data_IF_029880635155
#
_entry.id   IF_029880635155
#
_cell.length_a   1.000
_cell.length_b   1.000
_cell.length_c   1.000
_cell.angle_alpha   90.00
_cell.angle_beta   90.00
_cell.angle_gamma   90.00
#
_symmetry.space_group_name_H-M   'P 1'
#
loop_
_entity.id
_entity.type
_entity.pdbx_description
1 polymer ?
#
# COMPACT_ATOMS: atom_id res chain seq x y z
N UNK A 1 28.18 13.67 52.73
CA UNK A 1 26.57 13.68 52.08
C UNK A 1 26.88 13.77 50.49
N UNK A 2 26.05 14.30 49.93
CA UNK A 2 26.41 14.81 48.70
C UNK A 2 27.73 14.30 47.79
N UNK A 3 28.94 14.28 48.32
CA UNK A 3 29.78 14.04 47.49
C UNK A 3 30.29 12.49 47.63
N UNK A 4 29.59 11.86 48.26
CA UNK A 4 29.25 9.80 48.57
C UNK A 4 28.18 9.08 47.24
N UNK A 5 27.20 10.48 47.25
CA UNK A 5 26.18 10.14 46.40
C UNK A 5 26.69 9.98 44.80
N UNK A 6 27.93 11.18 44.51
CA UNK A 6 27.99 11.44 43.27
C UNK A 6 28.60 9.95 42.90
N UNK A 7 29.25 9.03 42.90
CA UNK A 7 29.64 7.80 41.98
C UNK A 7 28.42 7.45 41.82
N UNK A 8 27.39 7.45 42.74
CA UNK A 8 25.99 6.33 42.47
C UNK A 8 25.32 6.80 41.37
N UNK A 9 25.63 8.19 41.39
CA UNK A 9 24.69 9.37 40.59
C UNK A 9 25.44 8.63 38.92
N UNK A 10 26.94 8.70 38.82
CA UNK A 10 27.57 8.64 37.96
C UNK A 10 27.58 6.98 36.80
N UNK A 11 27.05 6.20 37.88
CA UNK A 11 26.98 4.43 37.49
C UNK A 11 25.43 4.87 37.00
N UNK A 12 24.56 5.38 37.98
CA UNK A 12 23.15 5.54 37.16
C UNK A 12 23.25 6.11 36.16
N UNK A 13 23.79 7.10 35.70
CA UNK A 13 23.50 7.79 34.29
C UNK A 13 23.76 6.75 33.13
N UNK A 14 25.21 6.09 33.29
CA UNK A 14 25.49 4.96 32.48
C UNK A 14 24.49 3.55 32.42
N UNK A 15 24.08 3.16 33.18
CA UNK A 15 22.46 2.27 33.41
C UNK A 15 21.62 2.60 32.38
N UNK A 16 21.51 3.80 33.03
CA UNK A 16 20.24 4.34 32.43
C UNK A 16 20.26 4.56 30.91
N UNK A 17 21.27 5.31 30.57
CA UNK A 17 21.64 5.62 28.70
C UNK A 17 21.50 3.76 28.07
N UNK A 18 22.49 2.77 28.32
CA UNK A 18 22.15 1.97 28.25
C UNK A 18 20.59 1.00 28.15
N UNK A 19 19.86 1.37 28.93
CA UNK A 19 18.14 1.00 29.17
C UNK A 19 18.02 1.75 28.10
N UNK A 20 18.09 2.89 28.19
CA UNK A 20 17.35 3.84 27.08
C UNK A 20 16.94 3.41 25.66
N UNK A 21 18.21 3.40 25.80
CA UNK A 21 18.74 2.53 23.93
C UNK A 21 17.98 1.48 23.78
N UNK A 22 18.08 0.08 24.63
CA UNK A 22 17.66 -0.66 24.56
C UNK A 22 15.88 -0.60 24.49
N UNK A 23 15.00 0.14 25.11
CA UNK A 23 14.07 0.67 25.17
C UNK A 23 13.50 0.90 24.02
N UNK A 24 13.90 2.33 23.25
CA UNK A 24 14.27 3.32 21.82
C UNK A 24 14.36 1.74 20.84
N UNK A 25 15.17 1.09 21.19
CA UNK A 25 15.29 -0.09 19.84
C UNK A 25 13.90 -0.95 20.19
N UNK A 26 13.75 -1.98 20.98
CA UNK A 26 12.49 -2.44 21.33
C UNK A 26 11.19 -1.89 20.70
N UNK A 27 11.28 -0.58 21.30
CA UNK A 27 9.68 0.66 20.36
C UNK A 27 9.92 0.48 19.20
N UNK A 28 11.24 0.79 18.47
CA UNK A 28 11.07 0.96 17.08
C UNK A 28 10.90 -0.41 15.79
N UNK A 29 11.25 -1.38 16.88
CA UNK A 29 11.15 -3.11 16.28
C UNK A 29 9.09 -3.47 16.50
N UNK A 30 8.17 -2.10 17.14
CA UNK A 30 7.33 -2.75 17.24
C UNK A 30 6.50 -3.36 18.09
N UNK A 31 7.57 -3.42 19.57
CA UNK A 31 7.03 -3.93 20.23
C UNK A 31 7.05 -2.68 22.03
N UNK A 32 6.54 -2.11 21.99
CA UNK A 32 6.34 -0.99 22.73
C UNK A 32 5.76 -1.34 23.80
N UNK A 33 5.45 -2.20 23.93
CA UNK A 33 4.27 -2.92 25.26
C UNK A 33 5.27 -4.14 26.23
N UNK A 34 5.83 -4.80 25.38
CA UNK A 34 6.86 -5.53 26.52
C UNK A 34 7.86 -4.62 26.72
N UNK A 35 8.51 -3.10 26.16
CA UNK A 35 9.78 -2.40 26.51
C UNK A 35 8.95 -1.61 27.95
N UNK A 36 7.80 -1.52 27.97
CA UNK A 36 7.07 -0.63 28.87
C UNK A 36 6.97 -1.49 30.24
N UNK A 37 6.45 -2.62 29.70
CA UNK A 37 5.83 -3.53 30.77
C UNK A 37 7.30 -4.41 31.74
N UNK A 38 8.42 -4.41 30.98
CA UNK A 38 9.96 -4.22 31.32
C UNK A 38 9.99 -3.01 32.57
N UNK A 39 9.86 -1.92 32.39
CA UNK A 39 10.20 -0.69 32.90
C UNK A 39 9.46 -0.89 34.31
N UNK A 40 7.83 -0.85 34.34
CA UNK A 40 7.19 -1.22 35.41
C UNK A 40 6.80 -2.03 36.13
N UNK A 41 7.76 -3.81 35.64
CA UNK A 41 8.05 -4.57 36.73
C UNK A 41 9.52 -3.85 37.64
N UNK A 42 10.71 -3.41 36.90
CA UNK A 42 11.19 -3.00 37.31
C UNK A 42 11.25 -1.86 38.16
N UNK A 43 10.29 -0.89 38.27
CA UNK A 43 10.07 -0.05 39.30
C UNK A 43 9.23 -0.60 40.07
N UNK A 44 8.11 -1.03 39.75
CA UNK A 44 7.33 -1.75 41.04
C UNK A 44 7.86 -2.87 41.58
N UNK A 45 8.41 -3.99 40.80
CA UNK A 45 8.93 -5.37 41.89
C UNK A 45 10.67 -5.20 42.08
N UNK A 46 11.34 -4.05 42.01
CA UNK A 46 12.44 -4.10 42.53
C UNK A 46 12.80 -3.10 42.96
N UNK A 47 12.40 -1.44 42.22
CA UNK A 47 12.98 0.08 42.68
C UNK A 47 12.00 0.22 44.13
N UNK A 48 10.99 -0.08 44.17
CA UNK A 48 9.97 0.43 45.08
C UNK A 48 10.47 -0.26 46.53
N UNK A 49 10.52 -1.72 46.66
CA UNK A 49 10.38 -2.92 47.43
C UNK A 49 11.87 -2.43 47.99
N UNK A 50 12.71 -2.42 46.78
CA UNK A 50 14.24 -2.37 47.38
C UNK A 50 14.61 -0.95 48.07
N UNK A 51 13.59 -0.02 47.44
CA UNK A 51 14.04 1.41 48.23
C UNK A 51 12.95 1.63 49.83
N UNK A 52 12.00 1.02 49.73
CA UNK A 52 11.27 0.47 51.31
C UNK A 52 12.47 -0.15 52.26
N UNK A 53 13.09 -1.07 51.78
CA UNK A 53 13.48 -2.08 52.74
C UNK A 53 14.90 -0.92 53.63
N UNK A 54 15.73 -0.81 52.12
CA UNK A 54 16.70 0.23 52.36
C UNK A 54 16.25 1.68 53.32
N UNK A 55 15.55 1.76 53.42
CA UNK A 55 14.71 3.22 53.95
C UNK A 55 14.62 2.90 55.22
N UNK A 56 13.12 2.04 55.45
CA UNK A 56 12.65 1.63 56.53
C UNK A 56 13.45 0.27 57.91
N UNK A 57 14.40 -0.65 56.88
CA UNK A 57 15.01 -1.45 57.93
C UNK A 57 16.27 -1.46 58.03
N UNK A 58 16.61 -0.89 56.91
CA UNK A 58 18.01 -0.62 56.73
C UNK A 58 19.07 0.82 57.20
N UNK A 59 17.81 1.66 57.92
CA UNK A 59 18.00 3.09 58.19
C UNK A 59 19.45 3.62 57.28
N UNK A 60 19.63 2.94 55.97
CA UNK A 60 19.85 4.06 54.77
C UNK A 60 18.61 4.96 54.02
N UNK A 61 19.21 6.30 54.68
CA UNK A 61 18.23 7.62 54.50
C UNK A 61 17.98 7.75 52.44
N UNK A 62 18.79 8.90 52.44
CA UNK A 62 19.04 9.56 50.56
C UNK A 62 19.89 8.11 49.77
N UNK A 63 20.73 7.82 50.61
CA UNK A 63 21.82 6.81 49.68
C UNK A 63 21.17 5.05 49.40
N UNK A 64 20.28 4.62 50.40
CA UNK A 64 19.37 3.57 50.61
C UNK A 64 18.64 3.98 49.17
N UNK A 65 17.54 4.49 48.87
CA UNK A 65 17.16 5.14 47.65
C UNK A 65 17.72 5.66 46.59
N UNK A 66 18.61 6.07 46.70
CA UNK A 66 19.66 6.54 45.04
C UNK A 66 20.02 5.10 44.95
N UNK A 67 20.82 4.17 45.48
CA UNK A 67 20.99 2.73 45.10
C UNK A 67 19.59 2.16 44.80
N UNK A 68 18.84 2.08 45.37
CA UNK A 68 17.67 1.17 44.74
C UNK A 68 16.92 1.42 43.66
N UNK A 69 17.08 2.85 43.36
CA UNK A 69 16.80 3.53 41.91
C UNK A 69 17.67 2.54 40.79
N UNK A 70 18.79 3.01 40.95
CA UNK A 70 20.13 2.47 40.41
C UNK A 70 19.69 1.38 39.79
N UNK A 71 19.82 0.32 40.61
CA UNK A 71 19.57 -1.16 41.05
C UNK A 71 18.52 -1.32 40.05
N UNK A 72 17.24 -1.16 40.22
CA UNK A 72 15.79 -0.86 39.74
C UNK A 72 16.24 -0.67 38.33
N UNK A 73 16.86 0.64 37.56
CA UNK A 73 17.09 0.76 36.43
C UNK A 73 17.60 -0.30 35.73
N UNK A 74 19.10 -0.77 36.23
CA UNK A 74 19.61 -1.27 35.67
C UNK A 74 19.50 -2.95 35.41
N UNK A 75 18.34 -3.94 36.25
CA UNK A 75 17.42 -4.57 35.97
C UNK A 75 16.65 -4.52 35.02
N UNK A 76 15.85 -3.12 34.92
CA UNK A 76 14.89 -3.30 33.42
C UNK A 76 15.60 -2.82 32.16
N UNK A 77 17.05 -2.38 32.77
CA UNK A 77 18.27 -2.21 31.26
C UNK A 77 18.59 -3.96 30.89
N UNK A 78 18.40 -4.46 32.01
CA UNK A 78 19.52 -5.74 31.24
C UNK A 78 18.52 -7.02 30.69
N UNK A 79 16.73 -6.72 31.54
CA UNK A 79 15.81 -7.35 31.19
C UNK A 79 15.50 -6.79 29.59
N UNK A 80 15.71 -5.66 29.29
CA UNK A 80 14.95 -5.02 27.82
C UNK A 80 16.46 -5.87 26.98
N UNK A 81 17.86 -5.50 27.08
CA UNK A 81 18.81 -5.94 26.61
C UNK A 81 18.80 -7.75 26.47
N UNK A 82 18.30 -8.45 27.56
CA UNK A 82 18.40 -9.65 26.84
C UNK A 82 17.08 -10.03 26.04
N UNK A 83 15.96 -9.19 26.20
CA UNK A 83 15.04 -9.49 25.04
C UNK A 83 15.59 -8.78 23.48
N UNK A 84 16.17 -7.43 23.77
CA UNK A 84 16.67 -7.07 22.69
C UNK A 84 17.81 -8.25 21.76
N UNK A 85 18.61 -9.13 22.83
CA UNK A 85 19.31 -10.34 22.25
C UNK A 85 19.12 -11.47 21.70
N UNK A 86 17.72 -11.84 22.22
CA UNK A 86 17.19 -13.06 22.40
C UNK A 86 15.60 -12.24 20.97
N UNK A 87 15.91 -11.59 19.99
CA UNK A 87 14.67 -11.24 19.61
C UNK A 87 15.26 -11.85 17.89
N UNK A 88 14.69 -12.56 17.79
CA UNK A 88 14.34 -13.26 15.92
C UNK A 88 14.21 -12.14 15.32
N UNK A 89 15.14 -11.38 14.98
CA UNK A 89 15.71 -10.28 14.02
C UNK A 89 14.92 -10.53 12.30
N UNK A 90 14.69 -11.86 12.10
CA UNK A 90 14.21 -12.17 10.50
C UNK A 90 12.78 -12.08 10.84
N UNK A 91 12.23 -12.86 11.65
CA UNK A 91 10.94 -13.03 11.98
C UNK A 91 10.11 -11.83 12.16
N UNK A 92 10.78 -10.75 12.67
CA UNK A 92 10.30 -9.45 12.93
C UNK A 92 10.50 -8.25 12.01
N UNK A 93 11.71 -8.54 11.09
CA UNK A 93 12.14 -7.97 10.12
C UNK A 93 10.84 -8.85 8.98
N UNK A 94 10.28 -9.24 8.75
CA UNK A 94 9.14 -10.28 8.09
C UNK A 94 7.85 -9.56 7.92
N UNK A 95 7.79 -9.65 9.88
CA UNK A 95 6.63 -9.11 10.21
C UNK A 95 6.39 -7.60 9.81
N UNK A 96 7.11 -6.87 10.22
CA UNK A 96 7.25 -5.14 9.53
C UNK A 96 7.34 -5.51 7.88
N UNK A 97 8.17 -6.24 7.37
CA UNK A 97 7.54 -6.25 5.72
C UNK A 97 6.00 -6.78 5.40
N UNK A 98 5.74 -7.37 6.14
CA UNK A 98 4.45 -7.74 5.96
C UNK A 98 3.26 -6.93 6.59
N UNK A 99 3.52 -6.15 7.64
CA UNK A 99 2.84 -4.64 7.93
C UNK A 99 2.95 -3.60 6.92
N UNK A 100 4.10 -3.70 6.29
CA UNK A 100 4.45 -2.62 5.00
C UNK A 100 3.52 -2.40 3.71
N UNK A 101 3.71 -4.30 3.74
CA UNK A 101 3.28 -4.90 2.71
C UNK A 101 1.59 -4.32 2.41
N UNK A 102 0.76 -5.21 3.61
CA UNK A 102 -0.69 -4.71 3.92
C UNK A 102 -0.92 -2.93 4.34
N UNK A 103 0.24 -2.41 4.45
CA UNK A 103 -0.20 -1.25 4.34
C UNK A 103 0.23 -0.09 3.15
N UNK A 104 0.52 -0.35 2.33
CA UNK A 104 0.53 -0.61 1.02
C UNK A 104 -0.56 -0.75 0.41
N UNK A 105 -0.69 -2.03 0.46
CA UNK A 105 -2.08 -3.13 0.36
C UNK A 105 -3.28 -2.63 0.90
N UNK A 106 -3.58 -1.63 1.55
CA UNK A 106 -4.95 -1.06 2.74
C UNK A 106 -4.92 -0.34 2.05
N UNK A 107 -3.96 0.56 1.33
CA UNK A 107 -4.12 1.66 0.28
C UNK A 107 -3.90 1.56 -1.13
N UNK A 108 -4.09 -0.21 -1.26
CA UNK A 108 -4.08 -0.40 -3.06
C UNK A 108 -4.98 -1.94 -2.48
N UNK A 109 -5.91 -2.05 -2.00
CA UNK A 109 -7.43 -2.87 -2.18
C UNK A 109 -8.03 -3.34 -4.07
N UNK A 110 -7.66 -4.03 -4.37
CA UNK A 110 -7.77 -3.74 -5.69
C UNK A 110 -9.71 -4.55 -6.07
N UNK A 111 -10.67 -3.78 -6.53
CA UNK A 111 -11.60 -4.62 -7.16
C UNK A 111 -11.38 -4.35 -8.39
N UNK A 112 -11.31 -5.83 -8.64
CA UNK A 112 -11.80 -6.81 -9.75
C UNK A 112 -11.99 -6.12 -11.26
N UNK A 113 -11.41 -5.60 -11.77
CA UNK A 113 -11.48 -4.99 -13.33
C UNK A 113 -9.86 -4.64 -13.21
N UNK A 114 -9.09 -5.00 -14.76
CA UNK A 114 -7.78 -5.00 -14.77
C UNK A 114 -7.66 -3.89 -14.69
N UNK A 115 -6.91 -3.16 -14.01
CA UNK A 115 -6.44 -1.98 -13.87
C UNK A 115 -4.60 -1.79 -13.50
N UNK A 116 -4.16 -1.67 -14.05
CA UNK A 116 -2.35 -1.19 -13.88
C UNK A 116 -2.56 -0.54 -12.81
N UNK A 117 -1.71 -0.29 -11.98
CA UNK A 117 -1.48 0.46 -10.25
C UNK A 117 -0.23 1.38 -11.09
N UNK A 118 -0.78 2.00 -11.52
CA UNK A 118 0.29 3.20 -11.17
C UNK A 118 1.13 3.82 -10.46
N UNK A 119 2.10 3.80 -9.83
CA UNK A 119 2.55 4.20 -8.87
C UNK A 119 2.89 6.07 -9.45
N UNK A 120 2.42 6.81 -8.71
CA UNK A 120 2.60 8.10 -8.55
C UNK A 120 4.17 8.54 -8.20
N UNK A 121 5.06 8.72 -8.83
CA UNK A 121 6.51 9.61 -8.56
C UNK A 121 6.62 11.07 -8.57
N UNK A 122 5.83 11.65 -9.17
CA UNK A 122 5.84 13.05 -8.97
C UNK A 122 6.25 14.38 -8.08
N UNK A 123 6.52 13.57 -7.03
CA UNK A 123 6.31 14.44 -5.80
C UNK A 123 8.04 14.10 -4.99
N UNK A 124 8.72 12.76 -5.46
CA UNK A 124 9.70 12.26 -4.99
C UNK A 124 11.52 12.65 -5.83
N UNK A 125 12.05 13.30 -5.15
CA UNK A 125 13.39 13.70 -5.43
C UNK A 125 14.14 12.87 -6.18
N UNK A 126 14.97 12.85 -7.28
CA UNK A 126 15.43 12.27 -7.93
C UNK A 126 16.47 10.55 -7.11
N UNK A 127 16.88 11.34 -6.06
CA UNK A 127 17.99 10.77 -5.28
C UNK A 127 16.93 9.71 -4.35
N UNK A 128 15.62 9.99 -4.12
CA UNK A 128 14.83 9.39 -3.22
C UNK A 128 14.19 7.80 -4.44
N UNK A 129 14.15 8.39 -5.59
CA UNK A 129 13.24 7.51 -6.66
C UNK A 129 14.20 5.88 -6.15
N UNK A 130 13.84 5.16 -6.13
CA UNK A 130 14.03 3.45 -6.59
C UNK A 130 14.58 3.35 -7.89
N UNK A 131 15.56 2.53 -7.61
CA UNK A 131 16.23 2.37 -9.32
C UNK A 131 15.42 1.85 -10.28
N UNK A 132 14.57 1.28 -9.95
CA UNK A 132 13.57 0.88 -11.28
C UNK A 132 12.91 1.78 -12.29
N UNK A 133 12.39 2.83 -10.89
CA UNK A 133 11.67 3.91 -11.67
C UNK A 133 12.52 5.19 -12.21
N UNK A 134 14.09 4.64 -11.54
CA UNK A 134 15.42 5.62 -12.09
C UNK A 134 15.46 5.27 -13.66
N UNK A 135 15.68 4.01 -13.78
CA UNK A 135 15.81 2.89 -14.85
C UNK A 135 14.42 3.41 -16.14
N UNK A 136 13.26 3.19 -15.48
CA UNK A 136 12.17 3.75 -16.64
C UNK A 136 12.11 5.33 -16.75
N UNK A 137 12.50 6.20 -16.05
CA UNK A 137 12.40 7.43 -16.38
C UNK A 137 12.94 7.96 -17.26
N UNK A 138 14.85 7.47 -17.20
CA UNK A 138 16.02 7.37 -17.91
C UNK A 138 15.72 6.93 -19.21
N UNK A 139 14.41 5.85 -19.67
CA UNK A 139 14.10 5.42 -21.11
C UNK A 139 12.94 6.42 -21.68
N UNK A 140 12.51 6.97 -21.04
CA UNK A 140 11.43 8.01 -21.42
C UNK A 140 12.53 9.60 -21.20
N UNK A 141 13.34 9.76 -21.23
CA UNK A 141 14.06 11.05 -21.29
C UNK A 141 14.27 11.81 -20.32
N UNK A 142 14.12 11.61 -19.02
CA UNK A 142 14.19 12.22 -17.87
C UNK A 142 15.64 11.71 -17.54
N UNK A 143 16.30 13.15 -16.84
CA UNK A 143 17.56 12.82 -16.22
C UNK A 143 17.56 13.95 -14.90
N UNK A 144 18.20 13.52 -14.25
CA UNK A 144 18.00 13.91 -12.60
C UNK A 144 17.70 15.46 -12.85
N UNK A 145 18.52 16.54 -13.79
CA UNK A 145 17.90 17.63 -13.67
C UNK A 145 16.51 17.65 -13.87
N UNK A 146 16.28 17.23 -15.04
CA UNK A 146 14.54 17.12 -15.92
C UNK A 146 13.60 17.09 -14.69
N UNK A 147 14.11 15.91 -14.22
CA UNK A 147 13.12 14.93 -13.12
C UNK A 147 12.90 16.48 -12.15
N UNK A 148 14.27 17.15 -11.17
CA UNK A 148 14.35 17.41 -10.05
C UNK A 148 13.28 19.03 -10.23
N UNK A 149 13.41 19.51 -11.56
CA UNK A 149 12.96 20.93 -12.33
C UNK A 149 11.95 20.59 -13.01
N UNK A 150 11.25 19.34 -12.87
CA UNK A 150 9.63 19.17 -13.36
C UNK A 150 9.92 19.35 -14.94
N UNK A 151 11.21 19.60 -15.75
CA UNK A 151 10.64 19.69 -16.76
C UNK A 151 10.71 18.56 -18.25
N UNK A 152 9.87 18.67 -18.71
CA UNK A 152 9.31 17.62 -19.85
C UNK A 152 10.35 17.12 -20.74
N UNK A 153 10.75 15.96 -20.90
CA UNK A 153 11.88 15.44 -22.19
C UNK A 153 10.96 15.60 -23.68
N UNK A 154 11.32 15.65 -24.71
CA UNK A 154 11.49 16.25 -25.69
C UNK A 154 10.18 14.58 -26.58
N UNK A 155 10.17 13.40 -25.26
CA UNK A 155 9.54 12.20 -25.84
C UNK A 155 8.28 12.78 -25.42
N UNK A 156 7.91 13.78 -25.08
CA UNK A 156 6.56 14.24 -24.27
C UNK A 156 6.00 15.18 -25.51
N UNK A 157 6.65 15.58 -27.04
CA UNK A 157 5.96 15.94 -27.74
C UNK A 157 5.15 15.20 -28.79
N UNK A 158 5.63 14.13 -28.15
CA UNK A 158 5.44 12.83 -29.18
C UNK A 158 4.32 12.41 -29.32
N UNK A 159 3.22 11.76 -30.15
CA UNK A 159 1.93 11.14 -29.15
C UNK A 159 1.85 9.91 -28.72
N UNK A 160 1.19 9.30 -28.21
CA UNK A 160 1.57 7.86 -27.36
C UNK A 160 1.54 7.02 -28.08
N UNK A 161 0.56 6.33 -29.38
CA UNK A 161 0.94 6.02 -30.53
C UNK A 161 1.97 5.76 -30.90
N UNK A 162 2.94 7.16 -30.83
CA UNK A 162 4.14 6.78 -31.63
C UNK A 162 5.30 6.58 -30.88
N UNK A 163 5.34 6.20 -29.73
CA UNK A 163 6.14 5.72 -28.46
C UNK A 163 6.47 4.47 -28.98
N UNK A 164 7.18 4.05 -28.49
CA UNK A 164 8.07 2.46 -28.72
C UNK A 164 7.00 1.37 -27.44
N UNK A 165 6.74 0.48 -27.58
CA UNK A 165 6.23 -0.42 -26.43
C UNK A 165 7.27 -0.31 -25.10
N UNK A 166 8.01 -0.32 -25.50
CA UNK A 166 9.20 -0.42 -23.99
C UNK A 166 8.69 1.02 -23.51
N UNK A 167 9.15 2.50 -23.85
CA UNK A 167 8.47 3.21 -23.77
C UNK A 167 7.34 3.79 -22.98
N UNK A 168 6.45 3.05 -23.79
CA UNK A 168 4.98 2.90 -22.88
C UNK A 168 5.11 2.38 -21.88
N UNK A 169 5.62 1.10 -22.23
CA UNK A 169 5.40 0.67 -20.69
C UNK A 169 6.33 0.96 -19.32
N UNK A 170 7.55 1.71 -19.84
CA UNK A 170 7.73 3.07 -18.76
C UNK A 170 6.76 3.78 -18.29
N UNK A 171 6.38 4.26 -19.17
CA UNK A 171 5.18 6.03 -18.97
C UNK A 171 4.71 5.08 -17.95
N UNK A 172 3.70 4.00 -18.48
CA UNK A 172 3.21 3.16 -17.30
C UNK A 172 3.28 3.16 -16.51
N UNK A 173 4.44 2.79 -15.84
CA UNK A 173 5.35 2.33 -14.68
C UNK A 173 5.36 3.44 -13.87
N UNK A 174 5.93 4.58 -14.22
CA UNK A 174 5.76 6.14 -13.69
C UNK A 174 4.81 6.79 -13.13
N UNK A 175 3.52 6.10 -13.73
CA UNK A 175 2.13 6.83 -13.24
C UNK A 175 1.65 7.67 -14.59
N UNK A 176 1.95 7.29 -15.86
CA UNK A 176 1.43 8.12 -16.60
C UNK A 176 0.27 7.43 -17.48
N UNK A 177 -0.94 7.87 -17.66
CA UNK A 177 -2.16 7.75 -18.39
C UNK A 177 -1.77 7.93 -19.68
N UNK A 178 -1.94 7.60 -20.73
CA UNK A 178 -2.31 7.42 -21.76
C UNK A 178 -3.13 9.23 -22.74
N UNK A 179 -4.31 9.21 -21.75
CA UNK A 179 -4.73 10.25 -21.90
C UNK A 179 -4.20 11.32 -20.93
N UNK A 180 -3.24 11.47 -20.52
CA UNK A 180 -2.12 12.04 -19.72
C UNK A 180 -1.16 12.54 -19.89
N UNK A 181 -0.39 11.78 -21.04
CA UNK A 181 0.55 11.80 -22.02
C UNK A 181 0.82 13.02 -23.11
N UNK A 182 1.44 13.93 -22.46
CA UNK A 182 1.27 15.21 -23.44
C UNK A 182 0.44 16.07 -23.01
N UNK A 183 -0.43 16.22 -22.22
CA UNK A 183 -1.71 17.17 -21.97
C UNK A 183 -1.10 17.36 -19.99
N UNK A 184 -0.10 17.07 -19.68
CA UNK A 184 0.41 17.09 -18.72
C UNK A 184 1.25 18.95 -18.44
N UNK A 185 1.55 19.26 -19.66
CA UNK A 185 1.45 20.90 -20.18
C UNK A 185 0.03 21.79 -20.56
N UNK A 186 -1.10 21.50 -19.80
CA UNK A 186 -1.99 22.62 -19.43
C UNK A 186 -1.50 23.24 -18.43
N UNK A 187 -0.88 23.99 -17.67
CA UNK A 187 -0.74 25.14 -16.87
C UNK A 187 -2.16 25.79 -17.55
N UNK A 188 -2.60 25.92 -16.20
CA UNK A 188 -4.33 27.07 -16.69
C UNK A 188 -3.71 28.32 -17.50
N UNK A 189 -3.92 28.26 -18.57
CA UNK A 189 -4.10 29.42 -19.39
C UNK A 189 -3.96 30.62 -18.73
N UNK A 190 -4.37 30.42 -17.61
CA UNK A 190 -4.70 31.73 -16.75
C UNK A 190 -3.52 32.84 -16.55
N UNK A 191 -2.34 32.19 -16.28
CA UNK A 191 -1.41 33.81 -16.84
C UNK A 191 -0.77 33.88 -18.18
N UNK A 192 -1.32 33.19 -18.89
CA UNK A 192 -0.80 33.50 -20.23
C UNK A 192 -1.32 34.85 -20.69
N UNK A 193 -0.79 35.79 -21.75
CA UNK A 193 -1.61 36.75 -22.08
C UNK A 193 -1.62 36.12 -23.03
N UNK A 194 -3.25 36.73 -23.97
CA UNK A 194 -3.77 36.80 -25.03
C UNK A 194 -3.08 36.47 -26.22
N UNK A 195 -1.74 37.24 -26.59
CA UNK A 195 -1.28 36.87 -27.62
C UNK A 195 -0.16 35.55 -27.67
N UNK A 196 -0.13 35.04 -26.43
CA UNK A 196 0.83 33.54 -26.51
C UNK A 196 -0.44 32.29 -26.39
N UNK A 197 -1.40 32.63 -26.45
CA UNK A 197 -2.31 31.67 -26.30
C UNK A 197 -2.54 30.85 -27.85
N UNK A 198 -2.34 30.19 -27.98
CA UNK A 198 -2.36 28.96 -28.97
C UNK A 198 -3.87 29.34 -29.83
N UNK A 199 -3.96 29.13 -30.77
CA UNK A 199 -5.07 29.20 -31.96
C UNK A 199 -6.12 28.50 -31.24
N UNK A 200 -6.24 27.10 -30.67
CA UNK A 200 -7.59 26.68 -30.50
C UNK A 200 -7.98 27.15 -28.93
N UNK A 201 -6.63 27.72 -28.01
CA UNK A 201 -7.27 28.35 -26.89
C UNK A 201 -7.69 29.54 -27.05
N UNK A 202 -7.20 30.38 -27.63
CA UNK A 202 -8.28 31.31 -28.18
C UNK A 202 -9.55 31.41 -28.39
N UNK A 203 -9.98 30.53 -29.42
CA UNK A 203 -11.30 29.82 -29.88
C UNK A 203 -12.01 29.36 -28.55
N UNK A 204 -11.39 28.42 -28.07
CA UNK A 204 -12.07 28.25 -26.72
C UNK A 204 -12.45 29.61 -25.66
N UNK A 205 -11.56 29.81 -25.34
CA UNK A 205 -11.73 31.31 -24.58
C UNK A 205 -12.76 32.18 -25.14
N UNK A 206 -13.02 32.64 -26.63
CA UNK A 206 -13.79 33.11 -27.25
C UNK A 206 -15.37 32.42 -26.95
N UNK A 207 -15.51 30.53 -27.29
CA UNK A 207 -16.38 29.97 -26.35
C UNK A 207 -17.21 30.23 -25.35
N UNK A 208 -16.24 30.89 -24.44
CA UNK A 208 -16.69 31.46 -23.23
C UNK A 208 -16.64 32.82 -23.05
N UNK A 209 -16.69 32.98 -24.37
CA UNK A 209 -16.74 34.65 -24.17
C UNK A 209 -15.79 35.71 -23.53
N UNK A 210 -14.51 35.23 -22.88
CA UNK A 210 -13.33 36.10 -23.14
C UNK A 210 -12.75 36.68 -25.23
N UNK A 211 -12.52 38.03 -24.54
CA UNK A 211 -11.92 38.78 -25.76
C UNK A 211 -10.61 39.04 -24.71
N UNK A 212 -9.39 39.18 -26.14
CA UNK A 212 -8.07 39.64 -25.53
C UNK A 212 -8.29 40.59 -24.02
N UNK A 213 -9.16 41.75 -24.42
CA UNK A 213 -9.07 42.44 -23.53
C UNK A 213 -9.87 41.82 -21.81
N UNK A 214 -10.94 41.12 -22.27
CA UNK A 214 -11.38 40.45 -20.75
C UNK A 214 -10.60 39.73 -20.39
N UNK A 215 -9.48 38.42 -21.98
CA UNK A 215 -8.49 37.57 -20.54
C UNK A 215 -6.98 38.38 -19.99
N UNK A 216 -6.76 39.69 -20.84
CA UNK A 216 -5.39 39.84 -20.01
C UNK A 216 -5.74 40.94 -19.04
N UNK A 217 -6.89 41.47 -18.59
CA UNK A 217 -6.74 42.04 -17.76
C UNK A 217 -7.50 41.42 -16.73
N UNK A 218 -7.64 40.09 -16.07
CA UNK A 218 -8.10 39.12 -15.60
C UNK A 218 -10.02 39.50 -15.13
N UNK A 219 -10.51 40.02 -15.38
CA UNK A 219 -11.74 40.47 -15.32
C UNK A 219 -12.41 39.48 -16.06
N UNK A 220 -12.82 38.57 -15.06
CA UNK A 220 -14.43 37.74 -15.32
C UNK A 220 -15.37 38.36 -16.08
N UNK A 221 -15.56 37.31 -17.37
CA UNK A 221 -16.67 37.36 -18.27
C UNK A 221 -17.85 37.48 -17.29
N UNK A 222 -18.86 38.90 -17.81
CA UNK A 222 -19.77 39.10 -17.36
C UNK A 222 -20.85 38.18 -17.59
N UNK A 223 -20.74 37.11 -18.61
CA UNK A 223 -21.85 36.22 -18.94
C UNK A 223 -21.25 34.82 -17.95
N UNK A 224 -20.41 34.38 -17.41
CA UNK A 224 -20.60 33.17 -16.69
C UNK A 224 -19.96 32.94 -15.22
N UNK A 225 -20.00 34.66 -14.54
CA UNK A 225 -19.97 34.47 -13.22
C UNK A 225 -20.85 34.09 -12.30
N UNK A 226 -21.05 32.90 -11.66
CA UNK A 226 -21.71 31.94 -10.65
C UNK A 226 -22.10 31.32 -11.50
N UNK A 227 -22.04 30.73 -12.88
CA UNK A 227 -22.87 29.36 -13.40
C UNK A 227 -21.92 28.39 -13.03
N UNK A 228 -22.96 27.14 -12.99
CA UNK A 228 -22.13 25.99 -12.21
C UNK A 228 -21.82 25.41 -13.66
N UNK A 229 -20.49 24.29 -13.11
CA UNK A 229 -20.30 23.16 -14.48
C UNK A 229 -21.48 23.04 -15.45
N UNK A 230 -22.26 22.73 -14.48
CA UNK A 230 -23.33 21.84 -15.02
C UNK A 230 -24.32 22.61 -15.43
N UNK A 231 -24.46 24.00 -15.75
CA UNK A 231 -25.23 25.03 -16.48
C UNK A 231 -24.90 24.90 -17.42
N UNK A 232 -23.54 25.33 -17.96
CA UNK A 232 -22.84 25.28 -18.65
C UNK A 232 -23.27 24.67 -20.23
N UNK A 233 -23.01 25.44 -21.43
CA UNK A 233 -23.33 23.93 -22.61
C UNK A 233 -22.44 23.07 -22.72
N UNK A 234 -22.86 22.06 -23.32
CA UNK A 234 -21.38 20.86 -24.29
C UNK A 234 -20.54 21.68 -24.88
N UNK A 235 -20.65 22.65 -25.41
CA UNK A 235 -19.67 23.47 -26.36
C UNK A 235 -18.90 24.06 -25.10
N UNK A 236 -19.37 24.58 -24.60
CA UNK A 236 -18.89 25.63 -23.26
C UNK A 236 -17.87 24.65 -22.25
N UNK A 237 -18.72 23.74 -21.98
CA UNK A 237 -17.82 22.89 -21.38
C UNK A 237 -16.31 22.32 -21.82
N UNK A 238 -16.45 21.99 -23.48
CA UNK A 238 -15.37 21.38 -23.78
C UNK A 238 -14.36 22.67 -23.78
N UNK A 239 -14.67 23.98 -24.14
CA UNK A 239 -13.98 24.70 -24.50
C UNK A 239 -13.23 24.88 -23.12
N UNK A 240 -13.95 25.37 -21.79
CA UNK A 240 -13.40 25.30 -20.63
C UNK A 240 -12.50 23.99 -20.16
N UNK A 241 -12.59 22.68 -20.56
CA UNK A 241 -11.57 21.44 -20.79
C UNK A 241 -10.54 21.76 -21.25
N UNK A 242 -10.82 22.80 -22.70
CA UNK A 242 -9.66 23.06 -23.63
C UNK A 242 -8.71 23.84 -23.18
N UNK A 243 -8.88 24.82 -22.20
CA UNK A 243 -8.30 25.53 -21.55
C UNK A 243 -7.47 24.89 -19.83
N UNK A 244 -7.97 23.41 -19.61
CA UNK A 244 -7.25 23.54 -18.41
C UNK A 244 -8.30 23.40 -17.03
N UNK A 245 -9.91 24.13 -17.05
CA UNK A 245 -10.47 23.80 -16.35
C UNK A 245 -10.98 22.48 -16.32
N UNK A 246 -11.19 21.91 -15.08
CA UNK A 246 -12.30 21.02 -14.47
C UNK A 246 -13.17 21.01 -13.83
N UNK A 247 -14.39 20.53 -13.59
CA UNK A 247 -15.27 20.49 -12.77
C UNK A 247 -14.87 21.52 -11.75
N UNK A 248 -14.42 20.81 -10.53
CA UNK A 248 -13.56 21.09 -9.08
C UNK A 248 -13.23 22.60 -9.40
N UNK A 249 -11.89 22.78 -9.94
CA UNK A 249 -11.54 24.15 -10.30
C UNK A 249 -12.43 25.16 -10.67
N UNK A 250 -13.28 25.11 -11.92
CA UNK A 250 -14.70 25.83 -12.12
C UNK A 250 -15.20 26.31 -11.12
N UNK A 251 -15.86 25.24 -10.13
CA UNK A 251 -16.75 25.78 -9.45
C UNK A 251 -16.14 25.86 -7.96
N UNK A 252 -14.75 25.68 -7.56
CA UNK A 252 -14.56 26.82 -6.30
C UNK A 252 -14.43 28.21 -6.47
N UNK A 253 -15.00 28.66 -6.82
CA UNK A 253 -15.28 30.48 -6.74
C UNK A 253 -16.78 30.41 -6.76
N UNK A 254 -17.59 29.45 -6.67
CA UNK A 254 -19.04 29.57 -6.81
C UNK A 254 -19.06 29.36 -4.80
N UNK A 255 -19.36 29.93 -4.03
CA UNK A 255 -19.96 30.26 -2.65
C UNK A 255 -21.07 29.78 -2.54
N UNK A 256 -21.16 28.40 -2.63
CA UNK A 256 -22.67 27.64 -2.36
C UNK A 256 -23.50 28.25 -0.61
N UNK A 257 -24.22 29.43 -1.15
CA UNK A 257 -25.23 29.59 0.05
C UNK A 257 -26.70 29.39 -0.43
N UNK A 258 -26.77 28.06 -1.52
CA UNK A 258 -28.59 28.04 -1.59
C UNK A 258 -28.32 26.73 -1.37
N UNK A 259 -29.12 25.43 -0.67
CA UNK A 259 -30.14 24.93 -0.61
C UNK A 259 -29.68 23.67 -0.51
N UNK A 260 -29.74 22.66 0.47
CA UNK A 260 -30.33 21.00 0.38
C UNK A 260 -30.72 21.05 2.12
N UNK A 261 -31.64 20.88 2.47
CA UNK A 261 -32.26 20.36 3.77
C UNK A 261 -32.33 18.99 4.04
N UNK A 262 -32.05 18.24 4.92
CA UNK A 262 -32.26 16.89 5.63
C UNK A 262 -32.75 15.79 5.26
N UNK A 263 -31.41 14.75 5.56
CA UNK A 263 -32.25 13.60 5.76
C UNK A 263 -31.77 12.91 7.08
N UNK A 264 -32.13 12.50 7.88
CA UNK A 264 -31.53 11.85 9.37
C UNK A 264 -31.01 10.44 9.12
N UNK A 265 -30.29 9.74 9.61
CA UNK A 265 -30.37 8.50 10.19
C UNK A 265 -29.16 8.14 11.36
N UNK A 266 -29.31 7.89 12.48
CA UNK A 266 -28.38 7.29 13.48
C UNK A 266 -27.96 5.94 13.32
N UNK A 267 -26.84 5.39 14.14
CA UNK A 267 -26.68 4.75 14.94
C UNK A 267 -26.24 3.29 14.00
N UNK A 268 -25.20 2.76 15.21
CA UNK A 268 -24.01 1.43 15.23
C UNK A 268 -22.59 1.99 15.40
N UNK A 269 -22.42 1.26 16.15
CA UNK A 269 -20.74 0.72 16.38
C UNK A 269 -20.73 -0.12 17.82
N UNK A 270 -20.02 -1.43 17.42
CA UNK A 270 -19.81 -2.57 18.14
C UNK A 270 -19.27 -3.83 17.70
N UNK A 271 -18.25 -4.35 18.31
CA UNK A 271 -17.73 -5.35 18.17
C UNK A 271 -16.92 -6.32 17.10
N UNK A 272 -15.00 -6.40 17.50
CA UNK A 272 -14.86 -7.97 18.48
C UNK A 272 -13.20 -7.88 18.25
N UNK A 273 -12.90 -8.17 19.67
CA UNK A 273 -11.45 -8.77 19.66
C UNK A 273 -11.28 -10.18 20.47
N UNK A 274 -10.61 -11.04 19.82
CA UNK A 274 -10.50 -12.56 20.55
C UNK A 274 -9.95 -13.20 19.36
N UNK A 275 -8.36 -14.27 19.35
CA UNK A 275 -7.65 -14.53 20.74
C UNK A 275 -6.61 -15.16 20.27
N UNK A 276 -5.79 -15.72 20.55
CA UNK A 276 -4.58 -17.22 20.92
C UNK A 276 -3.43 -17.07 20.54
N UNK A 277 -2.52 -18.25 21.00
CA UNK A 277 -1.46 -18.47 21.06
C UNK A 277 -1.24 -19.55 19.97
N UNK A 278 0.18 -19.47 19.73
CA UNK A 278 1.35 -20.47 20.28
C UNK A 278 1.74 -21.56 20.20
N UNK A 279 2.09 -22.04 19.46
CA UNK A 279 3.45 -23.21 20.19
C UNK A 279 4.27 -23.59 18.93
N UNK A 280 5.28 -23.69 19.21
CA UNK A 280 6.28 -24.24 17.90
C UNK A 280 7.19 -25.48 18.29
N UNK A 281 7.88 -25.88 16.70
CA UNK A 281 9.00 -26.46 17.00
C UNK A 281 9.94 -25.93 15.30
N UNK A 282 11.24 -26.05 15.77
CA UNK A 282 12.16 -25.58 14.48
C UNK A 282 12.26 -27.10 13.66
N UNK A 283 12.60 -26.81 12.52
CA UNK A 283 13.95 -26.76 11.54
C UNK A 283 14.03 -27.23 10.48
N UNK A 284 14.55 -26.28 9.59
CA UNK A 284 14.88 -26.60 8.13
C UNK A 284 14.13 -27.12 6.94
N UNK A 285 14.39 -26.13 6.28
CA UNK A 285 15.10 -26.31 4.65
C UNK A 285 14.14 -25.21 3.87
N UNK A 286 15.05 -24.88 3.20
CA UNK A 286 15.31 -24.08 1.55
C UNK A 286 13.82 -23.40 1.37
N UNK A 287 14.42 -22.42 0.48
CA UNK A 287 13.63 -21.90 -0.29
C UNK A 287 12.52 -22.74 -1.15
N UNK A 288 11.63 -22.31 -1.30
CA UNK A 288 11.00 -22.53 -3.03
C UNK A 288 9.40 -21.63 -3.14
N UNK A 289 8.98 -21.37 -3.83
CA UNK A 289 8.22 -20.47 -4.07
C UNK A 289 6.67 -21.12 -4.24
N UNK A 290 5.71 -20.20 -3.49
CA UNK A 290 3.96 -20.67 -3.67
C UNK A 290 3.52 -19.68 -4.29
N UNK A 291 2.57 -19.98 -5.22
CA UNK A 291 1.58 -20.97 -6.06
C UNK A 291 0.83 -21.09 -4.18
N UNK A 292 -0.76 -21.28 -4.85
CA UNK A 292 -1.52 -21.20 -4.48
C UNK A 292 -1.88 -22.75 -4.12
N UNK A 293 -1.99 -23.21 -2.64
CA UNK A 293 -2.30 -25.00 -2.43
C UNK A 293 -4.13 -24.80 -2.35
N UNK A 294 -5.16 -25.40 -3.33
CA UNK A 294 -5.92 -25.26 -3.56
C UNK A 294 -6.30 -26.85 -2.77
N UNK A 295 -5.51 -27.53 -1.85
CA UNK A 295 -5.55 -28.58 -1.91
C UNK A 295 -6.68 -29.72 -0.42
N UNK A 296 -7.41 -28.66 0.24
CA UNK A 296 -8.25 -28.56 1.36
C UNK A 296 -9.64 -29.52 1.21
N UNK A 297 -9.92 -29.25 -0.14
CA UNK A 297 -11.49 -29.80 -0.52
C UNK A 297 -11.03 -31.12 -0.99
N UNK A 298 -11.25 -32.31 -0.42
CA UNK A 298 -11.53 -33.67 -1.13
C UNK A 298 -12.48 -34.21 -1.22
N UNK A 299 -13.93 -33.71 -1.16
CA UNK A 299 -15.16 -33.84 -1.58
C UNK A 299 -15.92 -33.00 -2.26
N UNK A 300 -16.05 -33.29 -3.83
CA UNK A 300 -16.55 -32.19 -4.86
C UNK A 300 -17.83 -31.56 -4.04
N UNK A 301 -18.33 -32.19 -3.12
CA UNK A 301 -19.85 -31.58 -2.67
C UNK A 301 -19.54 -30.38 -1.68
N UNK A 302 -18.34 -30.69 -1.03
CA UNK A 302 -17.38 -29.67 -0.17
C UNK A 302 -17.42 -28.54 -0.69
N UNK A 303 -17.39 -28.35 -2.03
CA UNK A 303 -16.92 -26.99 -2.43
C UNK A 303 -17.85 -25.68 -2.76
N UNK A 304 -17.47 -24.46 -2.41
CA UNK A 304 -18.11 -23.56 -2.88
C UNK A 304 -19.30 -23.49 -4.10
N UNK A 305 -20.42 -23.56 -3.82
CA UNK A 305 -21.62 -23.58 -4.61
C UNK A 305 -21.18 -22.85 -6.85
N UNK A 306 -20.36 -21.13 -6.47
CA UNK A 306 -19.97 -20.71 -7.09
C UNK A 306 -18.67 -21.21 -8.23
N UNK A 307 -17.97 -22.17 -7.19
CA UNK A 307 -16.81 -23.05 -7.94
C UNK A 307 -17.97 -24.26 -9.05
N UNK A 308 -18.63 -24.72 -8.15
CA UNK A 308 -19.50 -25.96 -8.91
C UNK A 308 -20.01 -25.47 -10.33
N UNK A 309 -20.43 -24.64 -10.40
CA UNK A 309 -21.81 -23.55 -11.11
C UNK A 309 -20.50 -23.01 -12.06
N UNK A 310 -19.34 -22.43 -11.92
CA UNK A 310 -18.62 -22.07 -12.88
C UNK A 310 -17.51 -23.64 -13.55
N UNK A 311 -17.52 -24.57 -12.89
CA UNK A 311 -17.10 -26.12 -13.69
C UNK A 311 -18.31 -26.73 -14.08
N UNK A 312 -19.56 -26.83 -14.15
CA UNK A 312 -20.75 -26.87 -14.48
C UNK A 312 -20.87 -26.12 -15.99
N UNK A 313 -20.83 -24.76 -15.92
CA UNK A 313 -20.66 -23.69 -17.48
C UNK A 313 -19.81 -24.37 -18.10
N UNK A 314 -18.63 -24.50 -17.81
CA UNK A 314 -17.19 -24.73 -18.68
C UNK A 314 -17.21 -26.05 -18.88
N UNK A 315 -18.08 -27.10 -18.14
CA UNK A 315 -17.78 -28.70 -18.77
C UNK A 315 -18.70 -28.90 -19.47
N UNK A 316 -19.73 -28.14 -19.98
CA UNK A 316 -20.55 -28.19 -20.69
C UNK A 316 -20.73 -28.16 -22.17
N UNK A 317 -18.94 -27.15 -22.45
CA UNK A 317 -18.94 -26.99 -24.05
C UNK A 317 -17.46 -27.76 -23.99
N UNK A 318 -16.92 -28.66 -22.80
CA UNK A 318 -15.73 -29.26 -24.03
C UNK A 318 -16.19 -30.85 -23.76
N UNK A 319 -16.03 -31.50 -25.21
CA UNK A 319 -16.29 -32.93 -25.18
C UNK A 319 -15.71 -33.73 -24.88
N UNK A 320 -14.65 -33.04 -23.98
CA UNK A 320 -13.68 -33.93 -23.05
C UNK A 320 -14.25 -34.61 -21.33
N UNK A 321 -15.23 -34.19 -21.33
CA UNK A 321 -15.70 -33.83 -19.94
C UNK A 321 -17.40 -34.39 -19.96
N UNK A 322 -17.98 -34.84 -21.64
CA UNK A 322 -19.40 -34.35 -21.49
C UNK A 322 -19.93 -36.31 -21.86
N UNK A 323 -18.91 -36.61 -22.05
CA UNK A 323 -19.68 -38.63 -22.04
C UNK A 323 -19.77 -38.94 -20.58
N UNK A 324 -21.18 -39.32 -20.48
CA UNK A 324 -22.42 -39.85 -19.74
C UNK A 324 -21.86 -40.90 -18.97
N UNK A 325 -22.42 -40.72 -17.67
CA UNK A 325 -21.96 -41.85 -16.43
C UNK A 325 -22.50 -43.49 -16.71
N UNK A 326 -21.72 -44.03 -17.47
CA UNK A 326 -21.81 -45.03 -18.07
C UNK A 326 -20.82 -45.70 -19.12
N UNK A 327 -19.82 -45.96 -18.66
CA UNK A 327 -18.65 -46.53 -19.68
C UNK A 327 -17.42 -45.42 -20.54
N UNK A 328 -17.31 -44.97 -19.27
CA UNK A 328 -15.53 -43.72 -19.69
C UNK A 328 -14.35 -45.04 -19.42
N UNK A 329 -14.27 -45.53 -20.66
CA UNK A 329 -12.34 -45.91 -20.55
C UNK A 329 -11.67 -45.15 -21.08
N UNK A 330 -11.18 -44.54 -20.06
CA UNK A 330 -10.11 -43.22 -20.46
C UNK A 330 -10.17 -42.45 -20.79
N UNK A 331 -10.80 -40.82 -19.63
CA UNK A 331 -10.52 -39.76 -20.09
C UNK A 331 -8.96 -38.97 -19.68
N UNK A 332 -8.33 -40.18 -18.94
CA UNK A 332 -7.00 -39.06 -18.28
C UNK A 332 -5.74 -39.67 -18.70
N UNK A 333 -5.73 -39.25 -20.28
CA UNK A 333 -4.46 -39.86 -20.96
C UNK A 333 -3.66 -38.50 -21.64
N UNK A 334 -4.38 -37.48 -21.32
CA UNK A 334 -3.78 -36.14 -21.70
C UNK A 334 -2.93 -35.48 -20.67
N UNK A 335 -1.71 -35.21 -21.21
CA UNK A 335 -0.41 -34.51 -19.86
C UNK A 335 -1.01 -32.93 -20.12
N UNK A 336 -0.75 -32.15 -18.67
CA UNK A 336 -1.04 -30.93 -18.33
C UNK A 336 -1.00 -29.85 -19.30
N UNK A 337 0.41 -29.95 -19.95
CA UNK A 337 0.98 -28.92 -20.74
C UNK A 337 0.27 -29.25 -22.38
N UNK A 338 -0.64 -29.94 -22.71
CA UNK A 338 -1.01 -30.61 -23.58
C UNK A 338 -3.05 -29.95 -24.07
N UNK A 339 -3.10 -29.42 -22.43
CA UNK A 339 -4.34 -29.17 -22.46
C UNK A 339 -4.05 -27.65 -23.00
N UNK A 340 -5.44 -27.09 -23.11
CA UNK A 340 -5.46 -25.72 -23.87
C UNK A 340 -5.72 -24.80 -22.64
N UNK A 341 -5.25 -23.75 -22.72
CA UNK A 341 -5.09 -22.30 -21.94
C UNK A 341 -6.30 -22.54 -20.63
N UNK A 342 -7.59 -22.39 -21.76
CA UNK A 342 -9.10 -23.00 -20.75
C UNK A 342 -9.14 -23.97 -20.41
N UNK A 343 -8.34 -24.55 -20.71
CA UNK A 343 -8.73 -26.36 -20.19
C UNK A 343 -8.13 -26.00 -18.76
N UNK A 344 -6.50 -25.71 -18.78
CA UNK A 344 -5.71 -25.46 -17.60
C UNK A 344 -6.25 -24.66 -16.55
N UNK A 345 -7.07 -23.33 -16.87
CA UNK A 345 -7.59 -22.52 -15.91
C UNK A 345 -9.05 -22.92 -15.17
N UNK A 346 -9.56 -23.81 -16.08
CA UNK A 346 -10.59 -24.69 -15.67
C UNK A 346 -10.42 -26.01 -14.81
N UNK A 347 -9.29 -26.67 -14.85
CA UNK A 347 -8.27 -27.51 -13.98
C UNK A 347 -8.06 -26.98 -12.90
N UNK A 348 -7.56 -25.54 -13.14
CA UNK A 348 -6.60 -25.05 -11.50
C UNK A 348 -8.06 -24.36 -10.48
N UNK A 349 -9.04 -24.07 -11.43
CA UNK A 349 -10.44 -23.84 -10.45
C UNK A 349 -10.87 -24.98 -10.25
N UNK A 350 -10.50 -26.26 -10.66
CA UNK A 350 -11.16 -28.04 -10.43
C UNK A 350 -10.36 -27.91 -9.20
N UNK A 351 -9.34 -27.12 -8.97
CA UNK A 351 -8.33 -27.56 -7.79
C UNK A 351 -6.97 -28.69 -8.28
N UNK A 352 -7.27 -28.91 -9.30
CA UNK A 352 -6.15 -29.80 -9.96
C UNK A 352 -4.67 -28.58 -10.56
N UNK A 353 -3.83 -28.93 -9.23
CA UNK A 353 -2.30 -28.32 -10.46
C UNK A 353 -1.78 -28.90 -11.21
N UNK A 354 -0.92 -28.61 -11.99
CA UNK A 354 -0.37 -29.37 -13.13
C UNK A 354 0.31 -31.16 -12.15
N UNK A 355 1.01 -30.87 -11.15
CA UNK A 355 1.62 -32.18 -10.39
C UNK A 355 0.33 -33.20 -9.94
N UNK A 356 -0.61 -32.37 -9.64
CA UNK A 356 -1.60 -33.34 -9.04
C UNK A 356 -2.57 -34.03 -10.67
N UNK A 357 -2.88 -33.28 -11.55
CA UNK A 357 -3.09 -33.60 -12.84
C UNK A 357 -2.29 -34.94 -13.73
N UNK A 358 -1.26 -34.69 -13.88
CA UNK A 358 -0.21 -35.70 -14.28
C UNK A 358 0.16 -36.56 -13.22
N UNK A 359 -0.07 -36.32 -11.89
CA UNK A 359 -0.29 -37.65 -11.28
C UNK A 359 -1.34 -38.63 -10.96
N UNK A 360 -2.85 -38.03 -11.86
CA UNK A 360 -3.69 -38.72 -11.76
C UNK A 360 -3.91 -39.46 -12.97
N UNK A 361 -3.35 -38.60 -14.15
CA UNK A 361 -3.25 -39.31 -15.43
C UNK A 361 -2.16 -40.82 -15.26
N UNK A 362 -1.11 -40.29 -14.41
CA UNK A 362 -0.10 -41.53 -14.46
C UNK A 362 -0.53 -42.78 -13.37
N UNK A 363 -1.59 -42.59 -12.71
CA UNK A 363 -2.06 -43.82 -11.70
C UNK A 363 -3.40 -44.25 -12.04
N UNK A 364 -3.60 -43.88 -13.40
CA UNK A 364 -5.34 -44.54 -14.27
C UNK A 364 -6.02 -43.69 -13.11
N UNK A 365 -6.45 -42.73 -12.90
CA UNK A 365 -7.20 -42.56 -10.97
C UNK A 365 -8.65 -42.51 -12.23
N UNK A 366 -9.67 -43.24 -11.64
CA UNK A 366 -11.19 -42.87 -12.29
C UNK A 366 -11.72 -42.36 -10.81
N UNK A 367 -12.45 -40.44 -10.63
CA UNK A 367 -12.74 -40.25 -9.77
C UNK A 367 -14.41 -41.46 -9.45
N UNK A 368 -14.37 -41.75 -8.88
CA UNK A 368 -16.14 -42.30 -8.04
C UNK A 368 -16.91 -41.78 -7.86
#
# INVERSE_FOLDING_TARGET
MFSELVPYICVGNVTLMFGSMSWTILGASGRVGLATATGFLGSWGVTLPLSALSTLFLGYDLQGMVSAIVIGYSCSGAMNSYFLMRSNWENLARKIQKKNRNYGVAKIAPTDAGIETTINYDYEQWEELPDHAKDAALLIGFDEDRWNNGENPELFESPWEALQVQEREAALFLGYKQEEWGSRQKETFEDCDWSELPDDAQEAALTLGHNESTWNNNKKCDALVEVSWHDLSMDQQEAAIALGYDEEKWNDGISTAASIPLHEEEDYQQEEAKEFSLDGDSSTHHENNGNLDNTEYRDWNERPDYAQEAAREHVLESDIWSSNAGHCDDPMNVLWHELSQEQQETAILIGFSDNMWNMCVANGWRPS
#
